data_IF_247725537673
#
_entry.id   IF_247725537673
#
_cell.length_a   1.000
_cell.length_b   1.000
_cell.length_c   1.000
_cell.angle_alpha   90.00
_cell.angle_beta   90.00
_cell.angle_gamma   90.00
#
_symmetry.space_group_name_H-M   'P 1'
#
loop_
_entity.id
_entity.type
_entity.pdbx_description
1 polymer ?
#
# COMPACT_ATOMS: atom_id res chain seq x y z
N UNK A 1 -5.35 3.92 95.29
CA UNK A 1 -6.45 4.45 95.26
C UNK A 1 -7.45 4.46 94.04
N UNK A 2 -8.01 3.82 93.18
CA UNK A 2 -9.04 4.05 92.23
C UNK A 2 -7.57 4.27 90.65
N UNK A 3 -8.47 3.53 89.77
CA UNK A 3 -9.59 3.37 88.92
C UNK A 3 -10.37 4.54 88.35
N UNK A 4 -10.42 4.85 87.42
CA UNK A 4 -10.68 4.00 85.95
C UNK A 4 -11.10 5.19 85.04
N UNK A 5 -10.97 4.46 83.65
CA UNK A 5 -11.37 5.08 82.48
C UNK A 5 -11.53 6.67 82.23
N UNK A 6 -11.09 7.67 80.93
CA UNK A 6 -12.23 7.65 79.76
C UNK A 6 -11.58 8.18 78.62
N UNK A 7 -12.10 7.57 77.50
CA UNK A 7 -11.72 7.52 76.08
C UNK A 7 -11.56 8.92 75.44
N UNK A 8 -10.47 8.89 74.09
CA UNK A 8 -10.92 9.73 73.22
C UNK A 8 -10.60 9.25 71.78
N UNK A 9 -11.38 9.27 70.81
CA UNK A 9 -11.45 8.06 69.68
C UNK A 9 -10.50 8.94 68.44
N UNK A 10 -10.36 7.94 67.63
CA UNK A 10 -10.08 8.20 66.45
C UNK A 10 -9.13 9.20 65.13
N UNK A 11 -7.97 8.60 64.31
CA UNK A 11 -8.28 7.74 63.17
C UNK A 11 -7.43 7.34 62.45
N UNK A 12 -7.22 6.05 61.97
CA UNK A 12 -6.42 5.67 61.24
C UNK A 12 -6.64 6.16 59.80
N UNK A 13 -5.49 6.59 59.45
CA UNK A 13 -4.93 6.58 57.67
C UNK A 13 -4.87 5.42 57.36
N UNK A 14 -5.71 4.59 56.74
CA UNK A 14 -5.59 3.88 56.07
C UNK A 14 -5.35 4.49 54.47
N UNK A 15 -3.34 4.19 54.12
CA UNK A 15 -3.60 4.82 52.65
C UNK A 15 -4.02 3.87 51.44
N UNK A 16 -5.34 3.84 51.20
CA UNK A 16 -5.69 3.67 50.39
C UNK A 16 -5.42 3.93 48.46
N UNK A 17 -3.95 2.99 48.37
CA UNK A 17 -4.21 2.87 47.04
C UNK A 17 -4.56 2.67 45.97
N UNK A 18 -5.26 3.28 45.52
CA UNK A 18 -6.21 3.12 44.31
C UNK A 18 -5.69 2.26 42.68
N UNK A 19 -5.76 1.50 42.78
CA UNK A 19 -5.00 1.20 41.12
C UNK A 19 -5.86 1.63 39.83
N UNK A 20 -5.56 2.61 39.77
CA UNK A 20 -6.05 2.96 38.12
C UNK A 20 -6.21 1.79 37.25
N UNK A 21 -7.26 1.51 37.41
CA UNK A 21 -7.73 0.58 35.83
C UNK A 21 -7.82 1.14 34.84
N UNK A 22 -6.23 0.91 34.08
CA UNK A 22 -6.22 1.51 32.62
C UNK A 22 -7.02 0.76 31.83
N UNK A 23 -8.20 1.79 31.26
CA UNK A 23 -9.33 1.69 30.35
C UNK A 23 -8.17 0.81 28.69
N UNK A 24 -8.10 -0.21 28.49
CA UNK A 24 -7.62 -0.24 27.51
C UNK A 24 -8.59 -0.18 26.56
N UNK A 25 -7.75 1.08 25.86
CA UNK A 25 -8.30 1.93 24.67
C UNK A 25 -8.29 0.84 23.37
N UNK A 26 -9.64 -0.38 23.02
CA UNK A 26 -9.46 -1.01 22.20
C UNK A 26 -9.16 -0.68 20.84
N UNK A 27 -7.79 -0.71 20.24
CA UNK A 27 -7.21 -0.41 18.81
C UNK A 27 -8.28 -1.85 18.18
N UNK A 28 -8.81 -0.42 17.36
CA UNK A 28 -10.11 -1.16 16.44
C UNK A 28 -9.03 -1.62 15.05
N UNK A 29 -9.51 -2.61 14.56
CA UNK A 29 -8.68 -3.04 13.54
C UNK A 29 -8.27 -2.23 12.30
N UNK A 30 -6.87 -2.23 11.73
CA UNK A 30 -6.65 -1.42 10.56
C UNK A 30 -7.37 -2.61 9.90
N UNK A 31 -8.12 -2.09 8.41
CA UNK A 31 -9.06 -2.60 7.45
C UNK A 31 -8.28 -2.74 6.32
N UNK A 32 -8.27 -4.44 5.93
CA UNK A 32 -8.51 -4.90 4.82
C UNK A 32 -9.01 -3.82 4.09
N UNK A 33 -8.46 -3.49 2.63
CA UNK A 33 -9.13 -2.78 1.76
C UNK A 33 -10.37 -3.65 1.39
N UNK A 34 -11.65 -2.91 1.80
CA UNK A 34 -13.57 -3.74 2.29
C UNK A 34 -13.40 -3.60 0.74
N UNK A 35 -15.01 -4.27 0.40
CA UNK A 35 -15.09 -4.58 -0.94
C UNK A 35 -15.59 -3.10 -1.91
N UNK A 36 -16.30 -2.59 -0.56
CA UNK A 36 -16.74 -0.97 -1.42
C UNK A 36 -15.28 -0.16 -1.12
N UNK A 37 -14.08 -0.11 -0.52
CA UNK A 37 -13.14 0.56 -0.61
C UNK A 37 -12.35 -0.04 -2.10
N UNK A 38 -12.29 -1.36 -2.20
CA UNK A 38 -11.79 -1.47 -3.72
C UNK A 38 -12.36 -0.83 -5.04
N UNK A 39 -13.57 -1.45 -4.82
CA UNK A 39 -14.58 -0.49 -5.76
C UNK A 39 -14.48 0.60 -5.84
N UNK A 40 -13.95 1.37 -4.49
CA UNK A 40 -13.97 2.87 -4.57
C UNK A 40 -12.69 3.19 -5.42
N UNK A 41 -11.27 2.08 -5.08
CA UNK A 41 -9.97 2.33 -5.31
C UNK A 41 -10.15 2.00 -6.67
N UNK A 42 -10.87 1.03 -7.41
CA UNK A 42 -10.51 1.10 -9.32
C UNK A 42 -11.35 1.56 -9.52
N UNK A 43 -13.07 2.61 -9.33
CA UNK A 43 -13.68 3.49 -9.43
C UNK A 43 -12.91 4.13 -9.97
N UNK A 44 -12.17 5.49 -8.67
CA UNK A 44 -11.50 6.42 -8.51
C UNK A 44 -10.34 5.82 -9.98
N UNK A 45 -9.77 4.92 -10.34
CA UNK A 45 -8.76 4.63 -10.77
C UNK A 45 -9.30 5.03 -12.18
N UNK A 46 -10.28 4.46 -12.57
CA UNK A 46 -11.10 4.83 -13.93
C UNK A 46 -11.75 3.33 -14.47
N UNK A 47 -11.33 2.22 -13.61
CA UNK A 47 -11.62 0.58 -13.87
C UNK A 47 -12.85 -0.02 -13.11
N UNK A 48 -14.06 0.82 -13.03
CA UNK A 48 -15.12 0.25 -12.27
C UNK A 48 -15.37 -1.17 -12.28
N UNK A 49 -15.59 -1.57 -11.19
CA UNK A 49 -16.03 -3.19 -10.97
C UNK A 49 -17.42 -3.36 -10.97
N UNK A 50 -17.81 -4.39 -12.18
CA UNK A 50 -18.94 -4.58 -12.82
C UNK A 50 -18.92 -6.22 -12.48
N UNK A 51 -19.94 -6.61 -12.00
CA UNK A 51 -20.25 -8.20 -11.63
C UNK A 51 -18.77 -9.16 -11.44
N UNK A 52 -18.26 -8.37 -10.07
CA UNK A 52 -16.58 -8.97 -9.38
C UNK A 52 -15.68 -8.56 -10.71
N UNK A 53 -15.93 -8.29 -11.55
CA UNK A 53 -14.57 -7.77 -13.03
C UNK A 53 -14.48 -5.96 -12.98
N UNK A 54 -13.14 -5.82 -12.56
CA UNK A 54 -12.84 -5.00 -12.90
C UNK A 54 -13.02 -4.47 -14.63
N UNK A 55 -14.03 -3.28 -15.05
CA UNK A 55 -13.79 -2.90 -16.65
C UNK A 55 -12.97 -1.70 -17.64
N UNK A 56 -12.74 -1.68 -18.34
CA UNK A 56 -12.09 -0.51 -19.08
C UNK A 56 -13.25 0.65 -19.37
N UNK A 57 -13.10 1.71 -19.79
CA UNK A 57 -14.33 2.53 -19.97
C UNK A 57 -14.95 2.25 -21.25
N UNK A 58 -14.63 1.10 -21.96
CA UNK A 58 -16.03 0.73 -22.73
C UNK A 58 -16.28 -0.76 -22.18
N UNK A 59 -16.65 -0.99 -20.88
CA UNK A 59 -17.15 -1.98 -20.40
C UNK A 59 -16.38 -3.21 -20.63
N UNK A 60 -15.31 -3.35 -21.36
CA UNK A 60 -14.65 -4.77 -21.59
C UNK A 60 -13.55 -4.81 -20.21
N UNK A 61 -13.62 -6.05 -19.78
CA UNK A 61 -12.76 -6.80 -18.72
C UNK A 61 -11.48 -5.55 -18.70
N UNK A 62 -11.14 -5.54 -17.68
CA UNK A 62 -9.86 -4.69 -17.46
C UNK A 62 -8.70 -5.01 -16.37
N UNK A 63 -7.86 -5.24 -16.79
CA UNK A 63 -6.85 -5.81 -16.12
C UNK A 63 -5.46 -4.81 -15.95
N UNK A 64 -5.77 -3.60 -14.65
CA UNK A 64 -5.01 -2.39 -14.69
C UNK A 64 -3.57 -2.70 -13.53
N UNK A 65 -2.75 -2.74 -14.15
CA UNK A 65 -1.62 -2.63 -13.32
C UNK A 65 -1.67 -1.56 -12.38
N UNK A 66 -1.41 -1.68 -10.51
CA UNK A 66 -1.49 -0.88 -9.92
C UNK A 66 -0.43 -0.60 -8.92
N UNK A 67 0.22 0.43 -9.15
CA UNK A 67 1.16 0.82 -8.36
C UNK A 67 1.08 1.69 -7.14
N UNK A 68 1.25 1.78 -6.20
CA UNK A 68 1.54 2.35 -5.10
C UNK A 68 2.63 3.29 -4.66
N UNK A 69 2.43 4.64 -4.98
CA UNK A 69 3.53 5.54 -4.82
C UNK A 69 3.42 6.88 -3.88
N UNK A 70 4.16 7.02 -3.12
CA UNK A 70 3.82 8.44 -2.46
C UNK A 70 4.24 9.70 -3.74
N UNK A 71 3.33 10.27 -3.98
CA UNK A 71 3.07 10.83 -5.20
C UNK A 71 3.47 12.87 -4.63
N UNK A 72 3.22 12.71 -3.39
CA UNK A 72 3.03 14.05 -2.84
C UNK A 72 3.90 14.24 -1.25
N UNK A 73 4.63 12.94 -0.79
CA UNK A 73 5.94 12.96 -0.04
C UNK A 73 5.01 12.60 1.85
N UNK A 74 3.93 12.64 1.93
CA UNK A 74 3.25 12.20 3.07
C UNK A 74 3.06 11.13 3.73
N UNK A 75 3.78 10.52 3.45
CA UNK A 75 3.93 9.15 3.89
C UNK A 75 2.45 8.32 3.16
N UNK A 76 1.49 8.40 2.71
CA UNK A 76 0.43 7.61 2.18
C UNK A 76 0.82 7.57 0.82
N UNK A 77 0.26 6.09 0.29
CA UNK A 77 0.65 6.03 -1.34
C UNK A 77 -0.39 6.23 -1.79
N UNK A 78 -0.68 6.95 -3.04
CA UNK A 78 -1.51 7.30 -4.17
C UNK A 78 -1.14 5.90 -5.37
N UNK A 79 -2.24 5.01 -6.04
CA UNK A 79 -2.42 4.18 -6.92
C UNK A 79 -2.56 4.83 -7.93
N UNK A 80 -1.51 4.53 -9.13
CA UNK A 80 -0.91 4.48 -10.45
C UNK A 80 -1.77 3.54 -11.03
N UNK A 81 -2.59 3.50 -11.75
CA UNK A 81 -3.45 2.23 -12.67
C UNK A 81 -2.68 2.30 -14.23
N UNK A 82 -2.30 1.06 -14.95
CA UNK A 82 -1.95 1.36 -15.79
C UNK A 82 -2.81 0.22 -16.65
N UNK A 83 -3.66 0.26 -17.79
CA UNK A 83 -3.79 -0.66 -18.60
C UNK A 83 -3.96 -0.50 -20.14
N UNK A 84 -3.78 -1.58 -20.80
CA UNK A 84 -3.57 -2.05 -21.93
C UNK A 84 -5.23 -1.96 -22.70
N UNK A 85 -6.07 -1.20 -23.23
CA UNK A 85 -7.66 -1.40 -23.48
C UNK A 85 -7.15 -1.01 -25.30
N UNK A 86 -7.75 -2.09 -26.08
CA UNK A 86 -7.77 -2.01 -27.28
C UNK A 86 -8.54 -0.95 -27.39
N UNK A 87 -9.66 -0.57 -26.87
CA UNK A 87 -10.73 1.03 -27.19
C UNK A 87 -10.27 1.97 -26.72
N UNK A 88 -9.08 2.24 -25.97
CA UNK A 88 -8.35 3.24 -26.06
C UNK A 88 -7.39 3.68 -27.31
N UNK A 89 -7.96 3.18 -28.48
CA UNK A 89 -7.97 3.58 -29.71
C UNK A 89 -7.26 5.25 -29.96
N UNK A 90 -5.97 5.63 -30.46
CA UNK A 90 -5.23 5.02 -31.10
C UNK A 90 -4.09 4.20 -30.28
N UNK A 91 -3.83 4.82 -28.90
CA UNK A 91 -3.02 5.00 -27.98
C UNK A 91 -2.63 2.92 -27.49
N UNK A 92 -4.18 2.27 -27.71
CA UNK A 92 -4.27 1.35 -26.95
C UNK A 92 -3.67 0.91 -25.26
N UNK A 93 -3.41 2.29 -24.42
CA UNK A 93 -2.98 1.78 -23.34
C UNK A 93 -3.71 2.90 -22.89
N UNK A 94 -3.73 2.80 -21.34
CA UNK A 94 -4.97 3.99 -20.48
C UNK A 94 -4.56 4.00 -19.06
N UNK A 95 -4.10 5.32 -18.13
CA UNK A 95 -3.62 5.13 -16.48
C UNK A 95 -4.90 5.79 -16.25
N UNK A 96 -4.97 5.73 -14.67
CA UNK A 96 -5.01 6.47 -13.73
C UNK A 96 -4.64 6.76 -12.72
N UNK A 97 -4.90 7.40 -11.71
CA UNK A 97 -4.43 7.97 -10.91
C UNK A 97 -5.32 8.01 -9.41
N UNK A 98 -5.09 7.50 -8.37
CA UNK A 98 -6.26 7.59 -7.68
C UNK A 98 -5.44 8.06 -6.29
N UNK A 99 -5.75 9.13 -5.49
CA UNK A 99 -5.31 9.38 -4.04
C UNK A 99 -6.31 8.95 -2.65
N UNK A 100 -6.27 8.62 -1.81
CA UNK A 100 -6.96 8.43 -0.09
C UNK A 100 -6.68 9.33 0.52
N UNK A 101 -8.21 10.33 0.39
CA UNK A 101 -8.58 11.56 1.26
C UNK A 101 -7.89 11.14 2.50
N UNK A 102 -8.03 12.36 3.37
CA UNK A 102 -8.01 12.15 5.07
C UNK A 102 -9.22 11.89 5.88
N UNK A 103 -10.13 11.41 5.06
CA UNK A 103 -11.30 11.22 5.44
C UNK A 103 -11.25 9.28 4.88
N UNK A 104 -10.28 8.92 4.69
CA UNK A 104 -9.77 7.21 4.34
C UNK A 104 -11.26 6.99 2.42
N UNK A 105 -11.47 8.31 1.84
CA UNK A 105 -12.31 7.93 0.57
C UNK A 105 -11.03 7.71 -0.56
N UNK A 106 -11.01 6.87 -1.48
CA UNK A 106 -10.54 7.22 -2.45
C UNK A 106 -11.35 8.21 -3.57
N UNK A 107 -9.91 9.30 -4.35
CA UNK A 107 -10.71 10.43 -5.03
C UNK A 107 -9.68 9.95 -6.26
N UNK A 108 -10.24 10.39 -7.68
CA UNK A 108 -9.94 10.12 -8.64
C UNK A 108 -8.95 11.58 -8.88
N UNK A 109 -7.35 11.51 -9.10
CA UNK A 109 -6.36 12.73 -9.27
C UNK A 109 -6.74 13.05 -10.35
N UNK A 110 -6.38 12.15 -11.55
CA UNK A 110 -6.17 12.14 -13.39
C UNK A 110 -6.64 10.90 -13.83
N UNK A 111 -7.23 10.30 -15.10
CA UNK A 111 -6.69 9.18 -15.87
C UNK A 111 -6.90 9.93 -17.44
N UNK A 112 -6.57 8.94 -18.42
CA UNK A 112 -6.58 9.38 -19.68
C UNK A 112 -5.82 8.25 -20.35
N UNK A 113 -5.91 8.42 -21.94
CA UNK A 113 -5.38 7.54 -23.12
C UNK A 113 -4.17 7.73 -23.50
N UNK A 114 -3.34 6.91 -23.29
CA UNK A 114 -1.94 6.98 -23.11
C UNK A 114 -1.32 6.33 -21.83
N UNK A 115 0.02 6.69 -21.88
CA UNK A 115 0.70 6.42 -21.24
C UNK A 115 1.41 7.65 -20.02
N UNK A 116 1.44 7.41 -18.81
CA UNK A 116 2.13 8.42 -17.76
C UNK A 116 3.02 7.94 -17.18
N UNK A 117 3.96 8.91 -16.90
CA UNK A 117 5.74 9.01 -16.02
C UNK A 117 5.67 9.86 -15.46
N UNK A 118 5.61 9.47 -14.20
CA UNK A 118 6.08 10.41 -12.73
C UNK A 118 7.35 11.02 -12.96
N UNK A 119 8.01 12.25 -13.02
CA UNK A 119 9.24 12.80 -12.79
C UNK A 119 9.52 12.85 -11.44
N UNK A 120 10.82 13.21 -11.10
CA UNK A 120 11.55 13.50 -9.55
C UNK A 120 11.23 15.05 -9.49
N UNK A 121 10.57 15.86 -10.34
CA UNK A 121 10.32 17.34 -10.00
C UNK A 121 8.98 17.29 -9.03
N UNK A 122 8.51 18.27 -8.45
CA UNK A 122 7.61 18.62 -7.65
C UNK A 122 7.04 19.53 -8.29
N UNK A 123 5.39 19.95 -8.25
CA UNK A 123 5.16 21.18 -8.33
C UNK A 123 3.85 21.13 -7.22
N UNK A 124 3.67 22.07 -6.28
CA UNK A 124 2.63 21.82 -5.16
C UNK A 124 2.67 21.12 -4.48
N UNK A 125 3.86 20.47 -3.86
CA UNK A 125 4.61 19.36 -3.17
C UNK A 125 4.31 17.91 -3.90
N UNK A 126 3.34 17.63 -4.84
CA UNK A 126 2.93 16.60 -5.69
C UNK A 126 4.02 16.18 -6.76
N UNK A 127 4.72 14.97 -7.03
CA UNK A 127 5.03 14.69 -8.23
C UNK A 127 4.88 14.88 -9.77
N UNK A 128 5.69 15.63 -10.53
CA UNK A 128 4.84 16.21 -11.77
C UNK A 128 5.13 15.29 -12.76
N UNK A 129 4.19 15.39 -13.48
CA UNK A 129 3.97 13.87 -14.56
C UNK A 129 3.73 14.17 -16.34
N UNK A 130 4.21 13.60 -16.88
CA UNK A 130 4.10 13.55 -18.31
C UNK A 130 3.26 12.85 -19.19
N UNK A 131 2.51 13.30 -19.54
CA UNK A 131 1.17 12.38 -20.50
C UNK A 131 1.19 12.23 -21.95
N UNK A 132 1.97 11.08 -22.07
CA UNK A 132 1.79 10.73 -23.96
C UNK A 132 0.45 10.28 -24.15
N UNK A 133 0.16 10.82 -25.81
CA UNK A 133 -0.54 10.47 -25.96
C UNK A 133 -1.10 11.53 -27.47
N UNK A 134 -1.69 10.76 -28.82
CA UNK A 134 -1.43 11.28 -29.81
C UNK A 134 -0.16 11.83 -30.35
N UNK A 135 0.68 11.19 -30.37
CA UNK A 135 2.20 11.50 -30.66
C UNK A 135 2.47 12.77 -30.11
N UNK A 136 1.82 13.27 -28.60
CA UNK A 136 2.24 14.25 -28.29
C UNK A 136 2.55 13.99 -26.57
N UNK A 137 3.63 15.02 -25.98
CA UNK A 137 3.87 14.47 -24.57
C UNK A 137 3.22 15.95 -23.78
N UNK A 138 1.65 15.74 -23.19
CA UNK A 138 1.94 16.96 -22.59
C UNK A 138 1.98 16.93 -20.59
N UNK A 139 2.69 17.99 -20.51
CA UNK A 139 3.31 17.99 -19.07
C UNK A 139 1.97 17.90 -17.66
N UNK A 140 1.71 17.07 -17.07
CA UNK A 140 0.21 17.26 -15.78
C UNK A 140 1.12 17.84 -14.49
N UNK A 141 0.30 18.51 -14.32
CA UNK A 141 0.83 19.24 -12.40
C UNK A 141 -0.48 19.42 -12.22
N UNK A 142 -0.26 19.13 -10.47
CA UNK A 142 -1.02 19.33 -9.48
C UNK A 142 -1.19 20.81 -9.04
N UNK A 143 -2.81 20.94 -9.15
CA UNK A 143 -3.79 22.42 -9.03
C UNK A 143 -4.11 22.58 -8.13
N UNK A 144 -4.09 21.94 -6.66
CA UNK A 144 -4.40 21.82 -5.40
C UNK A 144 -5.46 21.12 -5.65
N UNK A 145 -6.11 20.46 -6.32
CA UNK A 145 -6.98 19.41 -6.65
C UNK A 145 -6.65 18.10 -7.02
N UNK A 146 -6.53 18.52 -8.92
CA UNK A 146 -6.65 17.32 -9.42
C UNK A 146 -5.27 17.36 -10.38
N UNK A 147 -4.32 16.82 -11.46
CA UNK A 147 -3.56 16.88 -12.21
C UNK A 147 -4.43 17.49 -13.77
N UNK A 148 -3.67 18.58 -14.13
CA UNK A 148 -4.57 19.17 -15.18
C UNK A 148 -2.69 19.59 -16.09
N UNK A 149 -2.91 19.70 -17.60
CA UNK A 149 -2.20 19.96 -18.52
C UNK A 149 -1.59 21.36 -17.59
N UNK A 150 -0.43 21.51 -17.99
CA UNK A 150 0.39 22.62 -17.61
C UNK A 150 -0.09 24.09 -18.71
N UNK A 151 -0.19 24.82 -18.43
CA UNK A 151 -0.25 26.14 -19.44
C UNK A 151 -1.42 26.32 -19.96
N UNK A 152 -2.37 24.87 -19.96
CA UNK A 152 -3.78 24.98 -20.58
C UNK A 152 -4.79 25.83 -20.07
N UNK A 153 -5.00 26.72 -20.25
CA UNK A 153 -6.43 27.17 -20.11
C UNK A 153 -7.60 26.25 -20.08
N UNK A 154 -7.75 25.40 -19.03
CA UNK A 154 -8.90 24.42 -19.15
C UNK A 154 -9.13 23.54 -19.93
N UNK A 155 -8.49 22.73 -20.73
CA UNK A 155 -8.78 21.11 -20.96
C UNK A 155 -7.98 20.28 -19.55
N UNK A 156 -8.83 20.21 -18.70
CA UNK A 156 -8.44 19.20 -17.51
C UNK A 156 -8.53 17.59 -18.62
N UNK A 157 -7.84 16.50 -18.20
CA UNK A 157 -7.47 15.71 -18.78
C UNK A 157 -8.77 14.45 -17.75
N UNK A 158 -9.93 14.72 -17.86
CA UNK A 158 -10.78 14.79 -16.83
C UNK A 158 -12.61 14.00 -17.62
N UNK A 159 -12.25 12.94 -17.77
CA UNK A 159 -13.89 12.34 -17.77
C UNK A 159 -14.18 12.66 -15.75
N UNK A 160 -15.00 13.84 -15.82
CA UNK A 160 -15.77 13.86 -14.96
C UNK A 160 -17.12 13.99 -14.58
N UNK A 161 -18.44 13.79 -13.84
CA UNK A 161 -18.31 15.05 -12.45
C UNK A 161 -19.10 14.04 -11.45
N UNK A 162 -19.81 14.19 -10.23
CA UNK A 162 -19.62 15.80 -9.55
C UNK A 162 -19.19 15.76 -8.23
N UNK A 163 -19.22 17.09 -7.66
CA UNK A 163 -18.59 17.92 -6.63
C UNK A 163 -18.72 17.89 -5.33
N UNK A 164 -17.94 18.58 -4.18
CA UNK A 164 -17.70 19.38 -3.15
C UNK A 164 -16.29 19.33 -1.98
N UNK A 165 -16.27 20.36 -1.14
CA UNK A 165 -15.47 21.43 -0.87
C UNK A 165 -14.73 21.27 -0.05
N UNK A 166 -13.81 22.80 -0.86
CA UNK A 166 -12.10 22.55 -0.10
C UNK A 166 -11.92 23.40 1.77
N UNK A 167 -11.25 22.79 2.41
CA UNK A 167 -10.33 23.95 3.09
C UNK A 167 -8.62 24.06 2.77
N UNK A 168 -8.13 25.12 3.75
CA UNK A 168 -6.94 25.78 3.14
C UNK A 168 -5.52 25.27 3.98
N UNK A 169 -4.52 26.02 3.51
CA UNK A 169 -3.24 25.30 4.17
C UNK A 169 -2.40 25.22 5.43
N UNK A 170 -1.65 24.62 5.77
CA UNK A 170 -0.82 24.50 6.88
C UNK A 170 0.68 24.34 6.30
N UNK A 171 1.43 25.45 7.07
CA UNK A 171 2.64 25.59 6.62
C UNK A 171 3.77 24.45 7.12
N UNK A 172 4.77 24.45 6.20
CA UNK A 172 5.73 23.19 6.24
C UNK A 172 6.96 24.23 6.79
N UNK A 173 7.62 23.23 7.43
CA UNK A 173 9.27 23.35 7.87
C UNK A 173 9.57 22.00 7.46
N UNK A 174 10.60 22.10 6.67
CA UNK A 174 11.15 21.17 5.85
C UNK A 174 12.58 20.48 6.59
N UNK A 175 13.39 19.62 6.54
CA UNK A 175 14.88 19.15 7.04
C UNK A 175 15.29 17.57 6.18
N UNK A 176 16.05 18.56 5.09
CA UNK A 176 16.94 16.99 4.94
C UNK A 176 17.00 15.98 4.44
N UNK A 177 17.22 15.52 3.13
CA UNK A 177 17.88 14.31 2.32
C UNK A 177 18.86 13.36 3.41
N UNK A 178 18.59 12.11 2.64
CA UNK A 178 19.91 11.63 3.14
C UNK A 178 19.53 9.56 1.93
N UNK A 179 20.58 9.81 1.06
CA UNK A 179 20.57 8.37 0.44
C UNK A 179 19.92 7.05 0.72
N UNK A 180 20.43 6.00 0.47
CA UNK A 180 19.64 4.53 0.79
C UNK A 180 20.80 4.06 1.60
N UNK A 181 20.86 3.63 2.52
CA UNK A 181 22.48 3.15 3.26
C UNK A 181 22.55 1.39 2.87
N UNK A 182 24.00 1.41 3.46
CA UNK A 182 24.79 0.04 2.97
C UNK A 182 23.99 -1.46 3.40
N UNK A 183 22.08 -1.11 4.14
CA UNK A 183 21.96 -2.18 4.76
C UNK A 183 20.73 -3.27 4.42
N UNK A 184 20.36 -1.79 2.90
CA UNK A 184 19.17 -2.40 2.36
C UNK A 184 19.79 -4.22 1.73
N UNK A 185 21.04 -3.94 0.72
CA UNK A 185 21.23 -4.93 0.25
C UNK A 185 21.64 -6.36 0.88
N UNK A 186 21.35 -6.64 2.24
CA UNK A 186 21.43 -8.03 2.43
C UNK A 186 19.71 -8.17 2.67
N UNK A 187 19.30 -7.42 3.04
CA UNK A 187 17.56 -7.71 2.52
C UNK A 187 17.25 -8.16 1.09
N UNK A 188 17.57 -7.66 0.36
CA UNK A 188 17.56 -8.07 -1.75
C UNK A 188 18.20 -9.58 -1.83
N UNK A 189 19.48 -9.87 -1.37
CA UNK A 189 20.10 -11.26 -1.46
C UNK A 189 19.38 -12.16 -0.47
N UNK A 190 18.90 -11.69 0.40
CA UNK A 190 18.14 -12.74 1.69
C UNK A 190 16.76 -13.24 0.70
N UNK A 191 16.18 -11.88 -0.06
CA UNK A 191 15.26 -12.45 -0.80
C UNK A 191 15.34 -12.97 -2.03
N UNK A 192 16.33 -13.42 -2.71
CA UNK A 192 17.49 -14.02 -4.25
C UNK A 192 17.45 -12.67 -4.93
N UNK A 193 17.33 -11.90 -4.65
CA UNK A 193 17.70 -10.66 -5.82
C UNK A 193 19.41 -10.20 -5.62
N UNK A 194 19.60 -10.33 -7.17
CA UNK A 194 20.71 -10.40 -7.70
C UNK A 194 20.86 -8.63 -8.55
N UNK A 195 21.75 -7.69 -7.87
CA UNK A 195 22.12 -6.43 -8.49
C UNK A 195 22.56 -6.63 -9.95
N UNK A 196 21.36 -5.90 -11.09
CA UNK A 196 21.51 -6.38 -12.64
C UNK A 196 21.58 -4.42 -12.51
N UNK A 197 22.88 -3.85 -12.42
CA UNK A 197 23.49 -2.57 -12.84
C UNK A 197 22.90 -1.56 -11.47
N UNK A 198 22.02 -0.92 -11.77
CA UNK A 198 21.24 0.05 -10.37
C UNK A 198 19.94 -0.48 -10.05
N UNK A 199 19.60 -1.86 -10.57
CA UNK A 199 18.43 -2.06 -10.05
C UNK A 199 18.77 -3.77 -8.99
N UNK A 200 17.89 -3.97 -8.13
CA UNK A 200 17.33 -5.06 -8.21
C UNK A 200 16.68 -6.11 -8.35
N UNK A 201 16.95 -7.34 -9.33
CA UNK A 201 15.98 -8.11 -9.80
C UNK A 201 15.96 -9.75 -8.63
N UNK A 202 15.03 -10.35 -9.27
CA UNK A 202 14.73 -11.34 -8.84
C UNK A 202 15.39 -12.86 -9.45
N UNK A 203 15.25 -13.98 -9.83
CA UNK A 203 15.07 -14.86 -10.48
C UNK A 203 14.65 -14.49 -12.22
N UNK A 204 13.91 -13.21 -12.42
CA UNK A 204 12.51 -13.26 -13.07
C UNK A 204 13.71 -12.39 -14.24
N UNK A 205 13.97 -13.05 -15.66
CA UNK A 205 14.78 -12.54 -16.57
C UNK A 205 13.57 -12.17 -17.68
N UNK A 206 12.97 -11.18 -17.20
CA UNK A 206 12.46 -10.15 -18.21
C UNK A 206 12.87 -9.28 -19.08
N UNK A 207 12.40 -9.39 -20.21
CA UNK A 207 13.94 -8.98 -21.06
C UNK A 207 13.91 -6.95 -21.09
N UNK A 208 13.10 -6.54 -20.41
CA UNK A 208 12.82 -5.15 -20.25
C UNK A 208 11.54 -4.34 -20.80
N UNK A 209 10.35 -5.31 -20.47
CA UNK A 209 9.00 -4.99 -21.12
C UNK A 209 8.40 -4.18 -20.37
N UNK A 210 7.43 -3.22 -21.12
CA UNK A 210 7.61 -2.03 -20.50
C UNK A 210 6.26 -1.55 -18.88
N UNK A 211 6.12 -3.09 -18.41
CA UNK A 211 4.93 -3.02 -17.29
C UNK A 211 6.33 -3.67 -16.35
N UNK A 212 7.49 -3.75 -16.47
CA UNK A 212 8.50 -4.72 -15.60
C UNK A 212 8.86 -3.69 -14.19
N UNK A 213 8.81 -3.59 -13.17
CA UNK A 213 9.23 -2.83 -12.02
C UNK A 213 10.49 -3.52 -10.97
N UNK A 214 11.80 -3.05 -11.20
CA UNK A 214 12.31 -3.81 -10.15
C UNK A 214 12.24 -3.70 -8.45
N UNK A 215 12.93 -4.67 -8.32
CA UNK A 215 13.07 -5.08 -6.64
C UNK A 215 12.79 -4.22 -5.73
N UNK A 216 11.83 -3.67 -4.77
CA UNK A 216 11.78 -2.79 -3.57
C UNK A 216 11.29 -3.14 -2.39
N UNK A 217 11.86 -2.31 -1.23
CA UNK A 217 11.51 -2.50 -0.10
C UNK A 217 10.36 -1.72 0.22
N UNK A 218 9.35 -2.51 0.48
CA UNK A 218 8.31 -1.71 0.45
C UNK A 218 7.78 -1.28 2.45
N UNK A 219 8.07 -2.32 3.14
CA UNK A 219 8.35 -2.05 4.09
C UNK A 219 9.17 -2.57 4.70
N UNK A 220 9.34 -2.14 6.49
CA UNK A 220 10.59 -2.72 7.24
C UNK A 220 9.49 -2.78 8.76
N UNK A 221 8.99 -3.63 9.62
CA UNK A 221 8.45 -3.24 10.48
C UNK A 221 8.79 -4.96 11.53
N UNK A 222 8.87 -4.89 12.73
CA UNK A 222 8.65 -6.12 13.36
C UNK A 222 6.90 -6.80 13.46
N UNK A 223 6.56 -7.80 12.91
CA UNK A 223 5.46 -8.28 12.08
C UNK A 223 4.82 -9.87 13.08
N UNK A 224 5.97 -9.97 13.99
CA UNK A 224 5.81 -11.64 15.02
C UNK A 224 5.83 -11.08 16.05
N UNK A 225 6.32 -10.30 16.62
CA UNK A 225 6.52 -9.48 17.59
C UNK A 225 7.76 -9.95 18.76
N UNK A 226 9.09 -10.41 17.76
CA UNK A 226 9.85 -10.91 18.40
C UNK A 226 11.43 -9.73 18.70
N UNK A 227 10.73 -8.12 18.19
CA UNK A 227 11.21 -7.30 18.80
C UNK A 227 12.43 -7.14 17.57
N UNK A 228 12.62 -7.74 16.43
CA UNK A 228 13.52 -7.88 15.62
C UNK A 228 12.61 -7.52 13.99
N UNK A 229 12.49 -6.43 13.26
CA UNK A 229 12.00 -5.94 12.14
C UNK A 229 12.13 -7.26 11.17
N UNK A 230 11.41 -7.64 9.69
CA UNK A 230 10.59 -8.19 9.00
C UNK A 230 10.92 -6.96 7.80
N UNK A 231 10.89 -7.72 6.66
CA UNK A 231 11.19 -6.62 5.35
C UNK A 231 10.35 -7.41 4.48
N UNK A 232 9.33 -6.38 3.75
CA UNK A 232 8.64 -7.14 2.47
C UNK A 232 9.15 -6.83 1.22
N UNK A 233 9.99 -7.32 0.29
CA UNK A 233 10.54 -6.73 -1.42
C UNK A 233 8.92 -7.23 -1.93
N UNK A 234 8.77 -6.04 -3.35
CA UNK A 234 8.38 -6.48 -4.19
C UNK A 234 9.06 -6.60 -5.32
N UNK A 235 8.50 -6.91 -6.50
CA UNK A 235 9.11 -7.02 -8.08
C UNK A 235 7.93 -7.14 -8.92
N UNK A 236 7.68 -6.22 -10.09
CA UNK A 236 6.39 -6.13 -10.68
C UNK A 236 6.54 -6.25 -11.90
N UNK A 237 5.76 -6.65 -12.57
CA UNK A 237 6.04 -6.82 -14.36
C UNK A 237 4.88 -8.26 -14.91
N UNK A 238 3.92 -8.24 -15.89
CA UNK A 238 2.90 -9.22 -16.10
C UNK A 238 3.90 -10.17 -16.97
N UNK A 239 5.03 -10.08 -17.56
CA UNK A 239 6.03 -11.47 -18.12
C UNK A 239 6.31 -12.23 -17.05
N UNK A 240 6.90 -11.81 -15.48
CA UNK A 240 7.23 -12.59 -14.46
C UNK A 240 6.17 -13.19 -13.78
N UNK A 241 5.04 -11.91 -13.37
CA UNK A 241 3.84 -12.37 -12.59
C UNK A 241 2.57 -13.11 -13.06
N UNK A 242 2.27 -12.88 -14.14
CA UNK A 242 1.16 -13.06 -15.20
C UNK A 242 0.31 -12.27 -14.57
N UNK A 243 -0.87 -12.22 -14.56
CA UNK A 243 -2.37 -11.54 -14.31
C UNK A 243 -2.27 -10.60 -13.29
N UNK A 244 -1.80 -11.12 -11.85
CA UNK A 244 -1.24 -10.51 -10.78
C UNK A 244 -0.17 -9.61 -10.97
N UNK A 245 0.18 -9.50 -11.63
CA UNK A 245 1.62 -7.92 -12.33
C UNK A 245 2.73 -7.80 -11.32
N UNK A 246 2.80 -8.34 -10.02
CA UNK A 246 3.82 -8.34 -9.11
C UNK A 246 3.52 -9.62 -7.53
N UNK A 247 5.05 -10.04 -7.40
CA UNK A 247 5.06 -11.16 -6.50
C UNK A 247 5.94 -9.73 -4.81
N UNK A 248 5.99 -10.92 -3.76
CA UNK A 248 6.21 -10.15 -2.63
C UNK A 248 7.09 -11.48 -2.54
N UNK A 249 8.34 -10.83 -1.24
CA UNK A 249 9.17 -11.84 -0.55
C UNK A 249 9.14 -11.18 0.75
N UNK A 250 8.78 -11.93 2.35
CA UNK A 250 9.08 -11.51 3.35
C UNK A 250 10.32 -12.00 3.66
N UNK A 251 11.19 -11.31 4.33
CA UNK A 251 12.41 -11.52 4.85
C UNK A 251 11.94 -11.49 6.25
N UNK A 252 13.02 -12.08 7.19
CA UNK A 252 12.92 -11.56 8.77
C UNK A 252 14.83 -11.59 8.91
N UNK A 253 14.79 -10.29 9.85
CA UNK A 253 16.24 -10.07 10.33
C UNK A 253 16.36 -11.52 11.53
N UNK A 254 17.48 -11.84 11.65
CA UNK A 254 17.86 -13.28 12.77
C UNK A 254 18.29 -12.17 13.84
N UNK A 255 18.44 -13.33 14.96
CA UNK A 255 19.34 -12.88 16.17
C UNK A 255 20.56 -12.36 15.80
N UNK A 256 21.08 -13.29 14.70
CA UNK A 256 22.49 -12.84 14.75
C UNK A 256 22.81 -11.48 13.38
N UNK A 257 21.86 -10.96 13.64
CA UNK A 257 21.68 -9.54 12.08
C UNK A 257 21.44 -9.89 11.16
N UNK A 258 21.25 -11.37 10.58
CA UNK A 258 21.90 -11.59 9.37
C UNK A 258 20.04 -12.20 9.01
N UNK A 259 19.88 -11.45 7.57
CA UNK A 259 18.10 -11.52 6.90
C UNK A 259 18.06 -12.89 6.30
N UNK A 260 16.98 -13.69 6.51
CA UNK A 260 16.53 -15.37 5.88
C UNK A 260 15.15 -15.13 4.42
N UNK A 261 14.99 -15.41 4.15
CA UNK A 261 13.66 -15.51 3.31
C UNK A 261 12.70 -16.10 4.83
N UNK A 262 11.72 -15.83 4.55
CA UNK A 262 10.45 -16.67 5.32
C UNK A 262 9.34 -16.86 4.23
N UNK A 263 8.96 -16.33 3.21
CA UNK A 263 8.07 -16.68 2.25
C UNK A 263 7.99 -16.03 1.00
N UNK A 264 7.50 -16.62 0.30
CA UNK A 264 7.29 -15.52 -1.18
C UNK A 264 6.15 -16.09 -2.35
N UNK A 265 5.52 -15.03 -2.42
CA UNK A 265 4.45 -15.70 -3.66
C UNK A 265 4.50 -14.35 -4.51
N UNK A 266 3.60 -14.51 -5.78
CA UNK A 266 2.91 -13.80 -6.86
C UNK A 266 1.47 -13.51 -6.05
N UNK A 267 1.22 -12.23 -5.71
CA UNK A 267 0.45 -11.17 -4.94
C UNK A 267 1.01 -10.33 -3.95
N UNK A 268 -0.19 -9.94 -3.68
CA UNK A 268 -0.41 -8.79 -2.59
C UNK A 268 -0.31 -9.12 -1.30
N UNK A 269 0.60 -8.76 -0.53
CA UNK A 269 0.62 -9.27 0.59
C UNK A 269 -0.04 -8.14 1.61
N UNK A 270 -0.98 -8.75 2.26
CA UNK A 270 -1.79 -8.55 3.44
C UNK A 270 -1.99 -9.10 4.94
N UNK A 271 -1.17 -8.78 5.40
CA UNK A 271 -0.68 -9.17 7.01
C UNK A 271 -1.86 -8.82 7.98
N UNK A 272 -2.36 -10.48 8.42
CA UNK A 272 -3.27 -10.39 9.15
C UNK A 272 -3.44 -9.57 10.64
N UNK A 273 -4.65 -9.85 11.37
CA UNK A 273 -4.79 -10.15 12.74
C UNK A 273 -4.34 -11.58 13.33
N UNK A 274 -5.00 -12.54 12.58
CA UNK A 274 -5.14 -13.67 13.47
C UNK A 274 -3.45 -14.16 12.94
N UNK A 275 -2.96 -14.92 13.90
CA UNK A 275 -1.21 -14.96 14.08
C UNK A 275 -1.32 -16.78 14.04
N UNK A 276 -0.32 -17.32 13.14
CA UNK A 276 0.23 -18.65 13.70
C UNK A 276 1.06 -19.07 14.84
N UNK A 277 2.11 -19.63 14.39
CA UNK A 277 3.13 -19.87 15.84
C UNK A 277 3.99 -18.96 15.42
N UNK A 278 4.33 -18.72 17.05
CA UNK A 278 5.21 -17.77 17.63
C UNK A 278 5.30 -16.24 16.81
N UNK A 279 4.04 -15.99 16.85
CA UNK A 279 3.31 -14.84 16.54
C UNK A 279 3.42 -14.21 14.87
N UNK A 280 3.40 -14.70 14.54
CA UNK A 280 3.52 -14.29 13.14
C UNK A 280 1.94 -14.44 12.57
N UNK A 281 2.00 -13.58 11.83
CA UNK A 281 0.58 -13.15 11.11
C UNK A 281 0.59 -14.32 10.16
N UNK A 282 -0.86 -14.62 9.74
CA UNK A 282 -1.40 -15.13 8.65
C UNK A 282 -1.57 -13.96 7.46
N UNK A 283 -0.70 -14.33 6.27
CA UNK A 283 -0.77 -13.51 5.18
C UNK A 283 -2.40 -13.88 4.19
N UNK A 284 -3.11 -12.85 3.99
CA UNK A 284 -3.60 -13.27 2.43
C UNK A 284 -2.87 -12.79 1.02
N UNK A 285 -3.25 -13.71 0.29
CA UNK A 285 -2.43 -13.23 -0.98
C UNK A 285 -3.40 -12.40 -1.82
N UNK A 286 -3.13 -11.54 -2.25
CA UNK A 286 -4.28 -10.46 -3.01
C UNK A 286 -4.05 -10.66 -4.39
N UNK A 287 -4.45 -10.66 -5.40
CA UNK A 287 -4.72 -10.72 -6.46
C UNK A 287 -5.65 -10.40 -7.52
N UNK A 288 -5.97 -10.40 -9.06
CA UNK A 288 -7.26 -10.22 -9.57
C UNK A 288 -7.97 -11.35 -9.11
N UNK A 289 -9.41 -10.70 -8.93
CA UNK A 289 -10.29 -11.31 -8.52
C UNK A 289 -11.14 -10.92 -7.10
N UNK A 290 -11.38 -12.25 -6.36
CA UNK A 290 -12.17 -12.39 -5.20
C UNK A 290 -11.81 -13.50 -4.81
N UNK A 291 -11.68 -13.63 -3.16
CA UNK A 291 -11.14 -15.01 -2.49
C UNK A 291 -9.85 -15.32 -2.68
N UNK A 292 -8.98 -14.53 -1.64
CA UNK A 292 -8.01 -14.88 -1.54
C UNK A 292 -6.95 -16.35 -1.07
N UNK A 293 -6.06 -16.71 -1.03
CA UNK A 293 -5.74 -17.60 -0.65
C UNK A 293 -4.49 -16.78 0.87
N UNK A 294 -5.29 -17.60 1.77
CA UNK A 294 -4.33 -17.29 3.30
C UNK A 294 -3.38 -17.96 3.61
N UNK A 295 -2.09 -17.77 3.78
CA UNK A 295 -0.99 -18.67 4.28
C UNK A 295 -0.59 -18.60 5.90
N UNK A 296 -0.66 -19.31 6.93
CA UNK A 296 -0.32 -19.74 8.08
C UNK A 296 1.02 -20.23 8.33
N UNK A 297 1.78 -19.14 9.60
CA UNK A 297 3.05 -20.17 9.89
C UNK A 297 2.63 -21.03 10.80
N UNK A 298 3.40 -22.64 10.36
CA UNK A 298 2.86 -23.53 11.43
C UNK A 298 4.23 -23.63 12.41
N UNK A 299 5.00 -23.05 12.63
CA UNK A 299 6.27 -22.87 13.86
C UNK A 299 7.37 -23.60 12.56
N UNK A 300 7.62 -23.72 11.13
CA UNK A 300 8.49 -23.91 10.17
C UNK A 300 8.51 -23.54 9.00
N UNK A 301 7.14 -23.09 8.47
CA UNK A 301 6.75 -22.28 7.22
C UNK A 301 5.40 -21.72 7.04
N UNK A 302 5.38 -21.30 6.18
CA UNK A 302 3.78 -20.77 5.74
C UNK A 302 3.30 -21.98 4.63
N UNK A 303 1.93 -22.18 5.48
CA UNK A 303 1.49 -23.29 4.37
C UNK A 303 -0.36 -23.24 4.22
N UNK A 304 -0.45 -23.40 3.34
CA UNK A 304 -2.11 -22.96 3.03
C UNK A 304 -2.79 -23.52 3.89
N UNK A 305 -4.16 -22.17 4.54
CA UNK A 305 -4.99 -22.45 5.17
C UNK A 305 -6.34 -22.19 5.20
N UNK A 306 -6.56 -21.05 4.93
CA UNK A 306 -7.81 -21.15 3.91
C UNK A 306 -7.82 -20.32 2.64
N UNK A 307 -9.07 -19.86 2.09
CA UNK A 307 -9.55 -18.89 1.32
C UNK A 307 -10.22 -17.78 2.06
N UNK A 308 -10.02 -16.71 2.33
CA UNK A 308 -11.28 -15.83 2.44
C UNK A 308 -10.80 -14.34 1.47
N UNK A 309 -12.03 -13.06 2.06
CA UNK A 309 -12.27 -12.01 1.14
C UNK A 309 -12.79 -11.21 2.64
N UNK A 310 -12.16 -9.90 2.78
CA UNK A 310 -12.32 -9.36 3.95
C UNK A 310 -12.85 -9.78 5.23
N UNK A 311 -12.01 -11.19 5.85
CA UNK A 311 -11.84 -11.97 6.36
C UNK A 311 -13.16 -13.17 6.75
N UNK A 312 -13.83 -12.90 5.93
CA UNK A 312 -14.87 -14.02 5.70
C UNK A 312 -14.59 -14.77 5.05
N UNK A 313 -14.76 -16.36 4.80
CA UNK A 313 -14.05 -17.67 4.54
C UNK A 313 -15.06 -17.80 3.07
N UNK A 314 -14.01 -18.23 1.73
CA UNK A 314 -15.24 -18.15 0.56
C UNK A 314 -16.03 -19.77 0.46
N UNK A 315 -17.27 -19.71 -0.21
CA UNK A 315 -17.37 -20.76 -0.53
C UNK A 315 -17.97 -21.06 -1.76
#
# INVERSE_FOLDING_TARGET
MGGAHMAYRRSGALLALTLATSATAQTKPAPAISKAEAAQLYAAGGFPIVNDQPTDACGAPARPSIRFIDMNGDRRAEALFLHHSACAAPEKATFGIAAKGTDGRWRKLVAGNGTVRALPTRTGGWLDLEWTHGGRTDPLRYNGSLYVVAGGKDKAAAIAPPTAPKPAPATATATATTAAPSGDAAIFRAAGFTRRGNQWRSGCDDPGTISYSPGTIEKRTDLNGDGRPEAVVTEGGSYCYGNTGMAFWLVSQQADGSWKLVVNSTGIPEFLKSKGVGGWPDIAIGGPGFCFPVVRWNGKAYVPNRREYEGMPCR
#
